data_IF_746740165158
#
_entry.id   IF_746740165158
#
_cell.length_a   1.000
_cell.length_b   1.000
_cell.length_c   1.000
_cell.angle_alpha   90.00
_cell.angle_beta   90.00
_cell.angle_gamma   90.00
#
_symmetry.space_group_name_H-M   'P 1'
#
loop_
_entity.id
_entity.type
_entity.pdbx_description
1 polymer ?
#
# COMPACT_ATOMS: atom_id res chain seq x y z
N UNK A 1 21.75 16.76 8.02
CA UNK A 1 21.17 15.28 8.30
C UNK A 1 21.55 15.18 9.83
N UNK A 2 20.83 14.92 10.59
CA UNK A 2 21.27 14.31 11.47
C UNK A 2 21.84 12.79 11.22
N UNK A 3 23.30 12.57 11.70
CA UNK A 3 23.63 11.64 11.48
C UNK A 3 23.36 10.08 12.71
N UNK A 4 22.36 9.56 12.61
CA UNK A 4 21.51 8.83 13.50
C UNK A 4 22.44 7.26 13.54
N UNK A 5 23.24 7.93 13.99
CA UNK A 5 24.64 6.53 14.51
C UNK A 5 23.75 5.23 15.01
N UNK A 6 22.89 4.49 14.63
CA UNK A 6 22.28 3.57 15.07
C UNK A 6 23.20 2.31 15.90
N UNK A 7 24.57 2.28 15.00
CA UNK A 7 25.27 1.31 15.75
C UNK A 7 26.07 1.41 17.07
N UNK A 8 25.57 2.83 17.98
CA UNK A 8 25.60 3.33 18.93
C UNK A 8 25.32 2.42 20.05
N UNK A 9 24.06 1.88 19.62
CA UNK A 9 23.19 1.44 20.46
C UNK A 9 23.01 0.12 20.32
N UNK A 10 23.69 -0.90 19.12
CA UNK A 10 23.66 -2.12 18.83
C UNK A 10 24.76 -2.74 18.86
N UNK A 11 24.64 -3.52 19.44
CA UNK A 11 25.61 -4.81 19.81
C UNK A 11 25.74 -5.59 18.12
N UNK A 12 26.62 -5.64 17.50
CA UNK A 12 26.69 -6.20 16.26
C UNK A 12 26.90 -7.77 16.63
N UNK A 13 27.35 -8.20 17.60
CA UNK A 13 27.32 -9.32 18.16
C UNK A 13 26.92 -10.28 18.51
N UNK A 14 25.49 -9.74 18.47
CA UNK A 14 24.17 -10.32 19.36
C UNK A 14 22.72 -10.61 17.79
N UNK A 15 23.71 -10.12 16.62
CA UNK A 15 22.82 -9.77 15.65
C UNK A 15 22.87 -11.36 14.76
N UNK A 16 21.86 -12.43 14.54
CA UNK A 16 22.60 -12.73 13.21
C UNK A 16 23.06 -12.04 12.03
N UNK A 17 23.68 -12.57 11.03
CA UNK A 17 24.28 -12.05 9.80
C UNK A 17 24.12 -13.40 8.58
N UNK A 18 23.40 -12.82 7.51
CA UNK A 18 22.84 -11.10 7.55
C UNK A 18 21.19 -10.70 7.98
N UNK A 19 21.40 -10.14 8.71
CA UNK A 19 19.67 -9.66 9.27
C UNK A 19 19.42 -8.26 9.29
N UNK A 20 18.47 -7.87 9.08
CA UNK A 20 17.60 -6.49 9.01
C UNK A 20 17.64 -6.12 10.59
N UNK A 21 17.94 -4.92 10.52
CA UNK A 21 17.79 -4.24 11.97
C UNK A 21 16.80 -3.30 12.37
N UNK A 22 15.52 -3.35 12.93
CA UNK A 22 14.63 -1.77 13.40
C UNK A 22 14.76 -1.51 14.20
N UNK A 23 15.00 0.19 15.01
CA UNK A 23 15.06 0.72 16.09
C UNK A 23 13.78 1.37 16.05
N UNK A 24 13.24 0.53 16.98
CA UNK A 24 11.64 0.37 17.74
C UNK A 24 11.25 1.71 18.00
N UNK A 25 12.44 2.86 18.63
CA UNK A 25 12.50 4.19 18.92
C UNK A 25 12.22 5.04 17.35
N UNK A 26 12.52 5.10 16.76
CA UNK A 26 13.17 5.32 15.80
C UNK A 26 11.97 5.45 14.45
N UNK A 27 11.43 4.01 15.09
CA UNK A 27 10.50 4.20 13.83
C UNK A 27 8.60 4.42 14.61
N UNK A 28 8.00 4.30 15.93
CA UNK A 28 7.53 5.33 16.75
C UNK A 28 7.68 6.59 16.57
N UNK A 29 9.04 7.14 16.52
CA UNK A 29 8.83 8.76 15.92
C UNK A 29 8.52 8.84 14.54
N UNK A 30 9.06 8.35 13.70
CA UNK A 30 8.16 8.53 12.83
C UNK A 30 7.02 8.29 12.47
N UNK A 31 6.29 6.98 13.04
CA UNK A 31 4.85 7.26 12.91
C UNK A 31 4.33 8.37 13.97
N UNK A 32 4.96 8.91 14.96
CA UNK A 32 4.80 10.04 15.25
C UNK A 32 3.82 11.45 14.58
N UNK A 33 5.01 11.24 13.71
CA UNK A 33 5.35 12.44 12.24
C UNK A 33 4.11 11.85 11.90
N UNK A 34 4.08 10.96 11.39
CA UNK A 34 2.80 10.94 10.69
C UNK A 34 1.36 10.95 11.08
N UNK A 35 0.92 10.56 12.27
CA UNK A 35 -0.40 10.79 12.91
C UNK A 35 -0.31 12.28 12.84
N UNK A 36 0.56 13.08 13.43
CA UNK A 36 0.75 14.41 13.14
C UNK A 36 -0.04 15.39 11.84
N UNK A 37 0.39 14.80 10.88
CA UNK A 37 -0.39 14.78 9.45
C UNK A 37 -1.93 14.09 9.64
N UNK A 38 -2.26 13.30 10.02
CA UNK A 38 -3.34 12.93 9.79
C UNK A 38 -4.43 13.95 10.73
N UNK A 39 -3.76 14.08 11.90
CA UNK A 39 -4.47 15.46 12.74
C UNK A 39 -5.06 16.46 12.24
N UNK A 40 -3.73 17.01 11.36
CA UNK A 40 -4.03 18.38 11.05
C UNK A 40 -4.70 18.18 9.50
N UNK A 41 -4.72 17.19 9.21
CA UNK A 41 -5.65 17.41 7.64
C UNK A 41 -6.43 16.62 7.36
N UNK A 42 -6.66 15.52 8.31
CA UNK A 42 -8.04 14.71 8.65
C UNK A 42 -7.74 13.62 7.42
N UNK A 43 -6.53 13.64 6.85
CA UNK A 43 -6.28 12.54 5.73
C UNK A 43 -5.76 11.01 6.74
N UNK A 44 -5.98 10.63 6.06
CA UNK A 44 -5.88 8.63 6.48
C UNK A 44 -4.41 8.51 5.91
N UNK A 45 -3.47 8.09 6.65
CA UNK A 45 -2.17 7.39 6.37
C UNK A 45 -2.29 5.68 6.21
N UNK A 46 -1.81 5.27 5.43
CA UNK A 46 -2.04 3.47 5.08
C UNK A 46 -0.58 3.71 4.63
N UNK A 47 -0.19 1.82 5.76
CA UNK A 47 1.10 1.26 5.10
C UNK A 47 1.50 0.78 3.82
N UNK A 48 2.67 0.47 3.41
CA UNK A 48 2.66 0.04 1.55
C UNK A 48 3.42 -1.51 2.15
N UNK A 49 2.88 -1.89 2.38
CA UNK A 49 2.96 -3.33 2.46
C UNK A 49 4.41 -3.75 1.70
N UNK A 50 4.05 -3.34 0.84
CA UNK A 50 5.30 -3.32 -0.19
C UNK A 50 7.13 -3.16 -0.29
N UNK A 51 6.75 -2.23 0.64
CA UNK A 51 7.66 -0.99 1.40
C UNK A 51 8.33 -1.68 2.72
N UNK A 52 7.08 -2.31 3.44
CA UNK A 52 7.48 -2.49 4.80
C UNK A 52 6.33 -3.55 5.35
N UNK A 53 6.71 -4.76 5.34
CA UNK A 53 5.51 -6.08 5.92
C UNK A 53 6.20 -6.70 6.83
N UNK A 54 7.29 -6.13 7.71
CA UNK A 54 7.75 -6.62 9.19
C UNK A 54 6.29 -6.54 9.84
N UNK A 55 5.46 -7.55 9.62
CA UNK A 55 4.21 -7.65 10.72
C UNK A 55 4.51 -8.12 12.32
N UNK A 56 5.61 -8.04 12.60
CA UNK A 56 5.94 -8.12 14.23
C UNK A 56 5.47 -6.60 14.83
N UNK A 57 5.96 -5.33 14.05
CA UNK A 57 5.81 -4.01 14.06
C UNK A 57 4.29 -3.69 14.15
N UNK A 58 3.51 -4.17 13.35
CA UNK A 58 2.22 -4.27 12.27
C UNK A 58 0.86 -3.55 14.02
N UNK A 59 1.33 -4.42 15.34
CA UNK A 59 0.43 -3.50 16.40
C UNK A 59 0.79 -2.42 17.26
N UNK A 60 2.17 -1.91 16.89
CA UNK A 60 2.59 -0.65 16.76
C UNK A 60 2.14 0.30 16.08
N UNK A 61 2.53 -0.24 14.47
CA UNK A 61 2.06 0.49 13.37
C UNK A 61 0.62 1.01 13.87
N UNK A 62 -0.44 0.13 13.64
CA UNK A 62 -2.05 0.59 13.92
C UNK A 62 -2.38 1.46 15.00
N UNK A 63 -2.03 1.54 15.87
CA UNK A 63 -1.68 3.29 16.68
C UNK A 63 -1.50 4.17 16.15
N UNK A 64 -0.81 4.26 15.52
CA UNK A 64 -0.96 5.34 14.49
C UNK A 64 -1.82 5.83 12.94
N UNK A 65 -1.25 4.67 11.87
CA UNK A 65 -1.72 4.76 11.12
C UNK A 65 -3.22 3.73 10.87
N UNK A 66 -3.89 3.70 9.87
CA UNK A 66 -5.35 3.81 9.95
C UNK A 66 -5.53 1.98 9.12
N UNK A 67 -4.82 1.61 8.27
CA UNK A 67 -4.31 0.91 7.71
C UNK A 67 -3.49 0.27 6.48
N UNK A 68 -4.08 -0.79 5.71
CA UNK A 68 -2.56 -1.22 4.99
C UNK A 68 -2.90 -1.27 3.56
N UNK A 69 -1.44 -0.50 2.42
CA UNK A 69 -2.28 -0.55 1.16
C UNK A 69 -1.37 -2.01 0.55
N UNK A 70 -2.11 -3.49 0.10
CA UNK A 70 -2.19 -4.23 -0.54
C UNK A 70 -1.80 -4.16 -1.85
N UNK A 71 -1.05 -5.06 -2.63
CA UNK A 71 -0.11 -5.21 -3.95
C UNK A 71 -0.84 -6.48 -4.32
N UNK A 72 -1.96 -7.13 -4.02
CA UNK A 72 -2.08 -8.62 -4.19
C UNK A 72 -2.81 -9.63 -3.03
N UNK A 73 -3.16 -10.73 -3.26
CA UNK A 73 -4.06 -11.27 -2.15
C UNK A 73 -3.40 -11.55 -0.83
N UNK A 74 -1.56 -11.69 -0.81
CA UNK A 74 -1.31 -12.19 0.38
C UNK A 74 -0.91 -11.49 1.12
N UNK A 75 -0.79 -10.23 0.56
CA UNK A 75 -0.41 -8.82 1.37
C UNK A 75 -1.78 -8.37 2.32
N UNK A 76 -3.09 -8.85 0.95
CA UNK A 76 -4.69 -8.16 1.55
C UNK A 76 -5.02 -8.93 2.77
N UNK A 77 -4.39 -10.62 2.70
CA UNK A 77 -4.95 -11.48 3.95
C UNK A 77 -3.40 -10.84 4.95
N UNK A 78 -2.23 -10.25 4.64
CA UNK A 78 -1.64 -10.20 5.56
C UNK A 78 -1.64 -8.79 6.90
N UNK A 79 -2.71 -8.11 5.86
CA UNK A 79 -3.31 -6.60 6.23
C UNK A 79 -4.41 -6.94 7.33
N UNK A 80 -5.04 -7.73 6.60
CA UNK A 80 -6.72 -8.19 7.53
C UNK A 80 -6.55 -9.19 8.85
N UNK A 81 -5.24 -9.97 8.69
CA UNK A 81 -5.06 -11.09 9.67
C UNK A 81 -4.75 -9.91 10.49
N UNK A 82 -3.24 -9.73 10.28
CA UNK A 82 -2.36 -9.16 11.38
C UNK A 82 -2.16 -7.48 12.11
N UNK A 83 -2.92 -6.78 10.43
CA UNK A 83 -2.75 -5.37 11.13
C UNK A 83 -4.15 -5.05 11.39
N UNK A 84 -5.33 -5.43 11.06
CA UNK A 84 -7.04 -5.12 11.89
C UNK A 84 -7.53 -4.02 11.26
N UNK A 85 -7.24 -3.31 10.57
CA UNK A 85 -7.46 -2.13 9.84
C UNK A 85 -7.91 -1.96 8.83
N UNK A 86 -8.02 -0.43 8.13
CA UNK A 86 -8.30 -0.83 6.62
C UNK A 86 -7.45 -1.41 5.88
N UNK A 87 -8.34 -2.26 4.43
CA UNK A 87 -7.18 -2.82 3.52
C UNK A 87 -7.25 -2.32 2.29
N UNK A 88 -6.49 -2.01 1.65
CA UNK A 88 -6.65 -0.84 0.49
C UNK A 88 -6.29 -2.16 -0.69
N UNK A 89 -6.54 -2.47 -1.63
CA UNK A 89 -6.26 -3.21 -2.54
C UNK A 89 -6.08 -2.85 -3.90
N UNK A 90 -4.78 -2.72 -4.66
CA UNK A 90 -4.63 -2.22 -5.90
C UNK A 90 -3.58 -3.31 -6.60
N UNK A 91 -3.79 -3.87 -7.81
CA UNK A 91 -2.97 -4.19 -8.86
C UNK A 91 -3.48 -3.96 -9.86
N UNK A 92 -1.94 -4.05 -10.87
CA UNK A 92 -2.31 -3.69 -12.21
C UNK A 92 -2.79 -5.08 -12.94
N UNK A 93 -2.86 -5.70 -12.69
CA UNK A 93 -3.93 -7.43 -12.90
C UNK A 93 -4.14 -8.26 -11.93
N UNK A 94 -5.20 -8.41 -11.68
CA UNK A 94 -6.04 -9.12 -10.75
C UNK A 94 -6.22 -10.65 -11.26
N UNK A 95 -6.29 -11.65 -10.46
CA UNK A 95 -6.13 -12.87 -11.18
C UNK A 95 -7.83 -13.18 -10.62
N UNK A 96 -8.48 -13.90 -11.58
CA UNK A 96 -9.67 -14.19 -11.49
C UNK A 96 -10.51 -15.08 -10.13
N UNK A 97 -9.26 -16.17 -9.59
CA UNK A 97 -9.13 -17.14 -8.88
C UNK A 97 -9.06 -16.49 -7.63
N UNK A 98 -8.45 -15.77 -7.35
CA UNK A 98 -7.99 -14.35 -6.10
C UNK A 98 -8.86 -13.61 -5.64
N UNK A 99 -9.90 -13.14 -6.49
CA UNK A 99 -10.60 -12.06 -6.99
C UNK A 99 -11.92 -12.15 -5.68
N UNK A 100 -11.99 -13.13 -5.73
CA UNK A 100 -13.25 -13.47 -4.69
C UNK A 100 -12.67 -13.17 -2.73
N UNK A 101 -11.59 -13.79 -3.18
CA UNK A 101 -11.07 -13.20 -1.38
C UNK A 101 -10.51 -11.75 -1.39
N UNK A 102 -9.76 -11.32 -2.18
CA UNK A 102 -9.20 -9.77 -2.32
C UNK A 102 -10.50 -9.12 -1.96
N UNK A 103 -11.91 -9.21 -2.60
CA UNK A 103 -13.07 -8.19 -2.23
C UNK A 103 -13.22 -8.85 -1.50
N UNK A 104 -13.36 -9.63 -0.04
CA UNK A 104 -14.03 -9.84 0.89
C UNK A 104 -13.05 -9.70 2.18
N UNK A 105 -11.54 -9.43 1.54
CA UNK A 105 -11.06 -8.69 2.86
C UNK A 105 -10.74 -7.52 2.31
N UNK A 106 -10.66 -6.41 1.49
CA UNK A 106 -10.44 -5.27 1.34
C UNK A 106 -11.51 -4.18 1.52
N UNK A 107 -11.67 -3.07 2.06
CA UNK A 107 -12.30 -2.35 2.35
C UNK A 107 -12.61 -1.72 1.17
N UNK A 108 -11.65 -1.04 0.07
CA UNK A 108 -11.18 -0.34 -0.67
C UNK A 108 -10.25 -1.03 -2.50
N UNK A 109 -10.73 -1.43 -3.22
CA UNK A 109 -10.25 -1.71 -4.27
C UNK A 109 -10.15 -0.93 -5.65
N UNK A 110 -8.71 -0.55 -6.07
CA UNK A 110 -8.53 0.25 -7.44
C UNK A 110 -8.24 -0.63 -8.29
N UNK A 111 -8.50 -0.62 -9.26
CA UNK A 111 -8.93 -0.67 -10.69
C UNK A 111 -7.97 0.13 -11.25
N UNK A 112 -6.86 -0.69 -12.49
CA UNK A 112 -5.71 -0.64 -13.22
C UNK A 112 -6.57 0.33 -14.32
N UNK A 113 -7.32 -0.40 -14.87
CA UNK A 113 -7.92 -0.04 -16.13
C UNK A 113 -9.32 -0.32 -16.23
N UNK A 114 -10.46 0.22 -17.39
CA UNK A 114 -11.70 0.38 -17.42
C UNK A 114 -12.18 -1.26 -17.44
N UNK A 115 -11.76 -1.63 -18.73
CA UNK A 115 -11.84 -3.07 -18.65
C UNK A 115 -11.63 -3.97 -17.51
N UNK A 116 -10.54 -3.95 -16.74
CA UNK A 116 -10.20 -4.41 -15.29
C UNK A 116 -11.58 -4.35 -14.55
N UNK A 117 -11.82 -2.86 -14.13
CA UNK A 117 -13.09 -2.90 -13.39
C UNK A 117 -14.22 -3.51 -14.40
N UNK A 118 -14.53 -3.10 -15.64
CA UNK A 118 -16.01 -3.43 -15.86
C UNK A 118 -15.87 -5.47 -15.38
N UNK A 119 -14.60 -5.59 -15.31
CA UNK A 119 -14.74 -7.39 -15.26
C UNK A 119 -15.15 -7.57 -13.88
N UNK A 120 -14.71 -6.98 -13.14
CA UNK A 120 -14.19 -7.59 -11.57
C UNK A 120 -15.51 -6.34 -10.37
N UNK A 121 -15.83 -5.44 -11.06
CA UNK A 121 -16.72 -4.52 -10.31
C UNK A 121 -18.24 -5.55 -10.05
N UNK A 122 -18.49 -5.95 -10.64
CA UNK A 122 -19.75 -7.04 -10.52
C UNK A 122 -19.35 -8.12 -9.41
N UNK A 123 -18.36 -8.40 -9.47
CA UNK A 123 -17.95 -9.70 -8.58
C UNK A 123 -17.49 -8.80 -6.96
N UNK A 124 -16.87 -7.66 -7.14
CA UNK A 124 -16.05 -6.84 -5.68
C UNK A 124 -18.01 -6.32 -4.99
N UNK A 125 -18.85 -6.08 -5.97
CA UNK A 125 -20.05 -6.00 -5.11
C UNK A 125 -21.00 -6.72 -4.42
N UNK A 126 -20.83 -8.51 -5.40
CA UNK A 126 -21.12 -9.49 -4.92
C UNK A 126 -20.62 -10.15 -4.05
N UNK A 127 -19.31 -10.05 -3.68
CA UNK A 127 -18.84 -10.58 -2.21
C UNK A 127 -18.56 -9.69 -1.55
N UNK A 128 -18.57 -8.18 -1.62
CA UNK A 128 -18.36 -6.90 -0.50
C UNK A 128 -19.45 -6.30 -1.23
N UNK A 129 -20.17 -5.60 -0.74
CA UNK A 129 -21.42 -4.53 -1.64
C UNK A 129 -20.73 -3.15 -1.18
N UNK A 130 -20.00 -3.29 0.23
CA UNK A 130 -19.34 -2.22 1.21
C UNK A 130 -18.22 -1.40 0.44
N UNK A 131 -17.67 -2.31 -0.48
CA UNK A 131 -15.94 -1.94 -0.18
C UNK A 131 -16.25 -0.75 -1.37
N UNK A 132 -15.45 0.23 -1.51
CA UNK A 132 -15.10 1.05 -2.46
C UNK A 132 -14.48 0.61 -3.60
N UNK A 133 -14.68 1.29 -4.56
CA UNK A 133 -13.89 1.25 -5.57
C UNK A 133 -13.32 2.29 -6.28
N UNK A 134 -12.10 2.25 -7.00
CA UNK A 134 -11.23 3.37 -7.59
C UNK A 134 -10.33 2.92 -9.05
N UNK A 135 -10.12 3.81 -9.79
CA UNK A 135 -9.33 3.61 -11.11
C UNK A 135 -8.23 4.85 -10.77
N UNK A 136 -6.79 4.08 -11.01
CA UNK A 136 -5.57 4.31 -11.17
C UNK A 136 -5.69 5.16 -12.70
N UNK A 137 -5.40 6.53 -12.30
CA UNK A 137 -4.98 7.78 -13.67
C UNK A 137 -3.44 7.76 -13.88
N UNK A 138 -2.96 7.35 -14.87
CA UNK A 138 -1.65 7.93 -14.98
C UNK A 138 -1.48 9.55 -15.50
N UNK A 139 -1.19 10.11 -14.92
CA UNK A 139 -1.31 11.65 -15.40
C UNK A 139 -0.37 11.54 -16.44
N UNK A 140 0.27 11.18 -16.79
CA UNK A 140 1.58 11.17 -17.92
C UNK A 140 2.82 12.47 -17.47
N UNK A 141 2.84 12.54 -16.51
CA UNK A 141 3.50 13.64 -15.85
C UNK A 141 4.32 13.11 -15.18
N UNK A 142 5.44 13.27 -14.57
CA UNK A 142 6.46 12.68 -13.54
C UNK A 142 7.82 13.55 -13.60
N UNK A 143 7.98 13.61 -12.53
CA UNK A 143 9.42 14.56 -11.61
C UNK A 143 10.72 13.32 -11.54
N UNK A 144 10.28 12.31 -11.94
CA UNK A 144 10.89 11.57 -11.21
C UNK A 144 12.44 11.32 -12.54
N UNK A 145 13.96 11.08 -12.29
CA UNK A 145 14.43 11.74 -12.80
C UNK A 145 15.26 10.36 -13.52
N UNK A 146 15.02 9.31 -13.19
CA UNK A 146 15.14 7.79 -13.57
C UNK A 146 14.38 7.61 -13.93
N UNK A 147 14.07 7.17 -15.32
CA UNK A 147 13.16 6.61 -16.55
C UNK A 147 12.70 5.03 -15.97
N UNK A 148 13.55 4.43 -15.69
CA UNK A 148 13.32 3.31 -14.89
C UNK A 148 12.31 3.16 -13.68
N UNK A 149 12.30 3.96 -12.83
CA UNK A 149 11.56 4.30 -12.06
C UNK A 149 10.53 4.90 -11.82
N UNK A 150 10.12 5.81 -13.39
CA UNK A 150 9.15 6.35 -13.66
C UNK A 150 7.63 5.64 -14.06
N UNK A 151 6.76 5.75 -13.08
CA UNK A 151 5.21 4.89 -12.82
C UNK A 151 4.89 5.83 -14.97
N UNK A 152 5.05 6.96 -14.57
CA UNK A 152 4.50 7.73 -15.69
C UNK A 152 4.78 7.46 -17.11
N UNK A 153 5.85 7.22 -17.69
CA UNK A 153 6.90 6.77 -18.49
C UNK A 153 6.19 6.51 -19.49
N UNK A 154 6.03 6.94 -20.91
CA UNK A 154 5.48 6.23 -22.05
C UNK A 154 5.48 4.74 -22.41
N UNK A 155 4.53 4.15 -22.53
CA UNK A 155 4.20 2.22 -22.56
C UNK A 155 4.46 1.64 -21.16
N UNK A 156 4.17 3.05 -19.97
CA UNK A 156 3.76 2.67 -18.54
C UNK A 156 2.87 1.49 -18.73
N UNK A 157 2.40 0.23 -17.75
CA UNK A 157 1.24 0.12 -17.59
C UNK A 157 0.44 -0.12 -16.49
N UNK A 158 0.69 0.94 -15.98
CA UNK A 158 0.17 1.52 -14.82
C UNK A 158 -0.92 2.64 -14.88
N UNK A 159 -2.05 1.90 -14.51
CA UNK A 159 -3.02 3.00 -14.60
C UNK A 159 -3.73 3.78 -16.07
N UNK A 160 -4.68 4.57 -16.26
CA UNK A 160 -5.36 4.93 -17.12
C UNK A 160 -4.85 6.37 -17.82
N UNK A 161 -4.77 6.45 -18.86
CA UNK A 161 -3.85 7.21 -19.44
C UNK A 161 -4.91 8.55 -20.29
N UNK A 162 -5.00 9.63 -20.60
CA UNK A 162 -5.77 10.33 -21.05
C UNK A 162 -6.23 10.39 -22.31
N UNK A 163 -5.44 9.46 -23.39
CA UNK A 163 -5.84 8.23 -24.20
C UNK A 163 -7.38 7.16 -23.97
N UNK A 164 -6.73 6.91 -23.22
CA UNK A 164 -7.47 5.66 -22.72
C UNK A 164 -8.77 5.82 -21.83
N UNK A 165 -8.65 7.25 -21.25
CA UNK A 165 -10.07 7.93 -20.13
C UNK A 165 -11.30 7.81 -21.10
N UNK A 166 -12.85 7.11 -20.08
CA UNK A 166 -13.74 7.02 -20.37
C UNK A 166 -14.50 7.88 -19.56
N UNK A 167 -15.49 8.91 -20.22
CA UNK A 167 -16.09 9.84 -19.05
C UNK A 167 -17.43 9.32 -18.40
N UNK A 168 -18.03 8.15 -19.32
CA UNK A 168 -19.39 7.18 -19.41
C UNK A 168 -18.80 5.89 -18.24
#
# INVERSE_FOLDING_TARGET
PVERNIYKKLDPSRCPSPSFVVDEDDLENNLKILDSVQKRTGAKILLAQKGFAMFYFYPLIRKYLKGVCASGLNEARLGYEEFGGEVHTYSPAFREEEFEEIARLSGHVVFNSFSQLEKFLPLLRKYNSSAEAGIRINPEHSETETALYDPCRPLSRLGVTAANFREE
#
